data_IF_312879063815
#
_entry.id   IF_312879063815
#
_cell.length_a   1.000
_cell.length_b   1.000
_cell.length_c   1.000
_cell.angle_alpha   90.00
_cell.angle_beta   90.00
_cell.angle_gamma   90.00
#
_symmetry.space_group_name_H-M   'P 1'
#
loop_
_entity.id
_entity.type
_entity.pdbx_description
1 polymer ?
#
# COMPACT_ATOMS: atom_id res chain seq x y z
N UNK A 1 -18.12 -61.94 -17.63
CA UNK A 1 -18.88 -61.45 -19.37
C UNK A 1 -19.77 -60.13 -19.08
N UNK A 2 -18.91 -59.12 -19.86
CA UNK A 2 -19.71 -58.04 -20.68
C UNK A 2 -20.86 -56.93 -19.92
N UNK A 3 -20.91 -56.08 -19.83
CA UNK A 3 -20.39 -55.16 -19.80
C UNK A 3 -20.40 -53.32 -19.66
N UNK A 4 -19.45 -52.61 -20.18
CA UNK A 4 -19.34 -51.42 -19.85
C UNK A 4 -20.47 -49.99 -19.63
N UNK A 5 -20.52 -49.30 -19.07
CA UNK A 5 -21.54 -48.13 -19.03
C UNK A 5 -21.08 -46.46 -18.22
N UNK A 6 -19.92 -46.19 -19.01
CA UNK A 6 -19.24 -44.88 -18.61
C UNK A 6 -20.20 -43.60 -19.82
N UNK A 7 -20.91 -42.88 -18.94
CA UNK A 7 -20.43 -41.60 -19.48
C UNK A 7 -20.45 -40.68 -18.30
N UNK A 8 -19.08 -39.92 -18.90
CA UNK A 8 -18.97 -38.83 -19.72
C UNK A 8 -20.09 -37.38 -19.51
N UNK A 9 -19.41 -36.96 -17.97
CA UNK A 9 -20.32 -35.80 -18.02
C UNK A 9 -18.82 -34.69 -17.71
N UNK A 10 -18.73 -34.17 -19.12
CA UNK A 10 -17.65 -33.32 -19.43
C UNK A 10 -18.81 -32.05 -19.05
N UNK A 11 -18.72 -31.72 -17.56
CA UNK A 11 -19.04 -29.55 -17.09
C UNK A 11 -19.24 -30.14 -16.08
N UNK A 12 -18.56 -29.03 -15.80
CA UNK A 12 -18.44 -27.53 -15.89
C UNK A 12 -17.20 -26.94 -15.98
N UNK A 13 -15.96 -26.79 -17.07
CA UNK A 13 -15.37 -25.82 -16.58
C UNK A 13 -15.75 -24.76 -17.50
N UNK A 14 -17.00 -24.17 -16.83
CA UNK A 14 -17.52 -22.95 -17.64
C UNK A 14 -15.89 -21.83 -16.91
N UNK A 15 -15.33 -21.66 -18.63
CA UNK A 15 -14.76 -19.97 -18.02
C UNK A 15 -15.19 -19.04 -17.03
N UNK A 16 -14.62 -19.16 -15.62
CA UNK A 16 -14.54 -18.24 -14.79
C UNK A 16 -13.45 -16.91 -16.03
N UNK A 17 -13.76 -15.71 -16.33
CA UNK A 17 -12.96 -14.73 -17.14
C UNK A 17 -12.10 -14.34 -15.56
N UNK A 18 -11.00 -13.60 -16.09
CA UNK A 18 -10.66 -12.55 -14.52
C UNK A 18 -11.97 -12.31 -13.46
N UNK A 19 -12.38 -12.84 -12.65
CA UNK A 19 -12.95 -11.61 -12.08
C UNK A 19 -12.60 -10.59 -11.20
N UNK A 20 -13.20 -9.25 -11.67
CA UNK A 20 -12.44 -7.90 -11.67
C UNK A 20 -12.23 -7.69 -9.86
N UNK A 21 -12.57 -8.96 -8.98
CA UNK A 21 -12.40 -9.08 -8.10
C UNK A 21 -10.63 -10.01 -7.37
N UNK A 22 -10.27 -10.37 -8.17
CA UNK A 22 -9.13 -11.35 -8.39
C UNK A 22 -7.76 -10.22 -8.14
N UNK A 23 -7.97 -9.19 -9.10
CA UNK A 23 -6.55 -8.40 -9.74
C UNK A 23 -6.51 -7.60 -7.93
N UNK A 24 -7.25 -7.30 -6.88
CA UNK A 24 -6.91 -6.01 -5.73
C UNK A 24 -7.28 -6.83 -4.49
N UNK A 25 -6.20 -8.09 -4.62
CA UNK A 25 -6.26 -8.24 -3.30
C UNK A 25 -5.63 -7.77 -2.39
N UNK A 26 -5.43 -7.80 -0.79
CA UNK A 26 -4.88 -7.34 0.44
C UNK A 26 -3.25 -6.93 0.05
N UNK A 27 -2.64 -8.14 -0.13
CA UNK A 27 -1.49 -8.25 -0.13
C UNK A 27 -0.93 -7.68 -1.40
N UNK A 28 -1.68 -7.82 -2.94
CA UNK A 28 -1.15 -7.19 -3.81
C UNK A 28 -1.54 -5.48 -3.46
N UNK A 29 -2.33 -5.01 -3.15
CA UNK A 29 -2.45 -3.39 -2.46
C UNK A 29 -0.73 -3.04 -2.04
N UNK A 30 -1.28 -3.79 -0.78
CA UNK A 30 0.53 -3.86 0.12
C UNK A 30 1.49 -3.88 -0.18
N UNK A 31 2.03 -5.00 -0.90
CA UNK A 31 3.02 -5.41 -1.98
C UNK A 31 3.25 -3.93 -3.18
N UNK A 32 2.60 -3.77 -3.92
CA UNK A 32 2.60 -1.96 -4.88
C UNK A 32 3.08 -1.04 -3.67
N UNK A 33 2.48 -0.84 -3.02
CA UNK A 33 2.71 0.24 -1.85
C UNK A 33 4.04 0.32 -1.75
N UNK A 34 4.49 -1.09 -0.86
CA UNK A 34 5.85 -1.56 -0.04
C UNK A 34 6.92 -1.54 -0.73
N UNK A 35 6.99 -1.70 -2.26
CA UNK A 35 7.74 -1.29 -3.10
C UNK A 35 7.99 -0.10 -3.94
N UNK A 36 6.65 0.54 -3.85
CA UNK A 36 6.78 2.38 -4.80
C UNK A 36 7.52 2.90 -3.53
N UNK A 37 7.20 2.52 -2.57
CA UNK A 37 8.04 3.65 -1.26
C UNK A 37 9.28 3.19 -1.10
N UNK A 38 9.83 1.92 -1.03
CA UNK A 38 11.64 1.37 -1.51
C UNK A 38 12.07 1.74 -2.70
N UNK A 39 11.29 2.29 -3.98
CA UNK A 39 11.98 3.07 -4.66
C UNK A 39 11.78 4.56 -4.59
N UNK A 40 10.66 4.87 -3.88
CA UNK A 40 10.91 6.37 -3.50
C UNK A 40 12.39 7.31 -2.77
N UNK A 41 12.53 5.75 -2.03
CA UNK A 41 13.33 5.73 -1.04
C UNK A 41 14.73 5.90 -2.05
N UNK A 42 14.92 5.21 -3.01
CA UNK A 42 16.24 4.63 -3.71
C UNK A 42 16.33 5.90 -4.68
N UNK A 43 15.18 6.60 -4.76
CA UNK A 43 15.45 7.96 -6.11
C UNK A 43 15.84 8.92 -5.08
N UNK A 44 15.15 9.22 -3.64
CA UNK A 44 15.74 10.05 -3.15
C UNK A 44 16.91 9.77 -2.52
N UNK A 45 17.85 8.47 -2.24
CA UNK A 45 18.94 8.34 -1.78
C UNK A 45 20.12 8.75 -3.30
N UNK A 46 19.47 8.69 -4.23
CA UNK A 46 20.42 8.86 -5.26
C UNK A 46 20.15 10.22 -5.68
N UNK A 47 19.01 11.15 -4.99
CA UNK A 47 18.52 12.62 -5.71
C UNK A 47 20.31 13.12 -4.55
N UNK A 48 20.14 12.66 -3.62
CA UNK A 48 21.34 13.05 -2.48
C UNK A 48 22.36 13.13 -2.45
N UNK A 49 22.77 11.95 -3.22
CA UNK A 49 24.01 11.13 -4.07
C UNK A 49 24.23 12.04 -4.79
N UNK A 50 23.57 12.19 -5.98
CA UNK A 50 23.82 13.60 -6.61
C UNK A 50 23.96 14.70 -7.22
N UNK A 51 22.97 15.41 -5.86
CA UNK A 51 23.22 16.50 -5.01
C UNK A 51 25.21 16.67 -4.78
N UNK A 52 25.32 15.48 -3.67
CA UNK A 52 26.62 15.74 -2.99
C UNK A 52 27.71 15.88 -3.74
N UNK A 53 27.38 14.84 -5.78
CA UNK A 53 28.85 14.70 -6.63
C UNK A 53 28.46 16.15 -7.82
N UNK A 54 27.53 16.10 -7.55
CA UNK A 54 27.89 18.18 -8.39
C UNK A 54 27.44 18.99 -7.90
N UNK A 55 27.29 19.19 -6.68
CA UNK A 55 27.18 20.20 -6.09
C UNK A 55 26.95 21.59 -6.69
N UNK A 56 25.38 21.48 -7.53
CA UNK A 56 24.60 22.17 -8.34
C UNK A 56 23.02 22.19 -8.83
N UNK A 57 23.05 20.32 -7.97
CA UNK A 57 21.52 20.39 -8.11
C UNK A 57 20.87 19.96 -6.95
N UNK A 58 20.16 20.88 -6.41
CA UNK A 58 18.75 20.74 -5.70
C UNK A 58 17.39 20.16 -6.21
N UNK A 59 17.62 19.98 -7.48
CA UNK A 59 16.26 19.62 -8.53
C UNK A 59 15.66 18.37 -8.07
N UNK A 60 16.71 17.19 -7.57
CA UNK A 60 16.39 15.66 -7.25
C UNK A 60 15.72 16.07 -5.83
N UNK A 61 16.18 16.32 -4.99
CA UNK A 61 16.06 16.28 -4.11
C UNK A 61 14.44 17.03 -3.64
N UNK A 62 14.38 18.42 -4.47
CA UNK A 62 13.27 18.89 -4.60
C UNK A 62 12.17 18.04 -4.82
N UNK A 63 12.06 17.15 -5.87
CA UNK A 63 11.06 16.23 -6.56
C UNK A 63 11.16 14.88 -5.96
N UNK A 64 12.08 14.26 -5.80
CA UNK A 64 11.96 13.35 -4.76
C UNK A 64 11.42 13.46 -3.30
N UNK A 65 12.01 14.18 -2.66
CA UNK A 65 11.36 14.61 -1.44
C UNK A 65 9.53 14.45 -1.20
N UNK A 66 9.36 15.29 -2.08
CA UNK A 66 8.33 15.37 -1.68
C UNK A 66 6.73 14.09 -2.52
N UNK A 67 7.90 13.60 -3.28
CA UNK A 67 7.47 12.37 -4.09
C UNK A 67 7.17 10.97 -3.32
N UNK A 68 8.45 10.56 -2.14
CA UNK A 68 8.58 10.33 -1.15
C UNK A 68 7.51 10.34 -0.37
N UNK A 69 7.10 11.42 0.62
CA UNK A 69 6.36 11.77 1.52
C UNK A 69 5.05 11.17 1.24
N UNK A 70 4.59 11.29 -0.47
CA UNK A 70 3.43 11.57 -0.54
C UNK A 70 3.32 9.45 -0.60
N UNK A 71 3.91 8.86 -0.86
CA UNK A 71 4.49 7.31 -1.14
C UNK A 71 4.67 6.81 0.73
N UNK A 72 5.11 7.16 1.62
CA UNK A 72 4.89 6.86 2.71
C UNK A 72 3.78 7.03 3.26
N UNK A 73 3.41 8.24 3.18
CA UNK A 73 2.10 8.76 3.76
C UNK A 73 1.09 7.51 2.68
N UNK A 74 1.17 6.99 2.07
CA UNK A 74 0.18 5.89 1.08
C UNK A 74 0.82 4.30 1.96
N UNK A 75 1.86 4.32 2.57
CA UNK A 75 2.11 3.32 3.19
C UNK A 75 1.77 3.06 4.17
N UNK A 76 1.56 4.38 4.93
CA UNK A 76 1.08 4.31 6.71
C UNK A 76 -0.32 3.41 6.43
N UNK A 77 -1.12 4.60 5.34
CA UNK A 77 -2.32 4.16 5.67
C UNK A 77 -2.61 2.86 4.88
N UNK A 78 -2.26 2.38 4.07
CA UNK A 78 -2.39 1.22 3.51
C UNK A 78 -2.54 0.08 4.61
N UNK A 79 -1.20 0.62 5.95
CA UNK A 79 -0.68 -0.38 6.40
C UNK A 79 -1.82 -0.92 7.32
N UNK A 80 -2.53 0.92 7.32
CA UNK A 80 -3.93 0.72 8.78
C UNK A 80 -5.33 -0.06 8.38
N UNK A 81 -5.24 0.15 6.94
CA UNK A 81 -6.56 -0.28 6.56
C UNK A 81 -6.23 -2.04 6.65
N UNK A 82 -4.97 -2.55 5.90
CA UNK A 82 -5.07 -4.13 5.66
C UNK A 82 -4.81 -4.62 7.24
N UNK A 83 -4.28 -4.07 8.24
CA UNK A 83 -4.15 -4.20 9.52
C UNK A 83 -5.52 -4.70 10.29
N UNK A 84 -6.60 -3.26 9.82
CA UNK A 84 -8.01 -3.42 10.26
C UNK A 84 -8.44 -4.71 9.38
N UNK A 85 -8.88 -4.52 8.10
CA UNK A 85 -9.03 -5.41 7.39
C UNK A 85 -8.91 -7.37 8.14
N UNK A 86 -7.26 -7.12 8.31
CA UNK A 86 -7.19 -8.72 8.26
C UNK A 86 -6.55 -8.97 9.59
N UNK A 87 -7.01 -7.77 10.45
CA UNK A 87 -7.66 -8.00 12.29
C UNK A 87 -5.89 -8.58 12.56
N UNK A 88 -4.81 -7.61 11.73
CA UNK A 88 -3.42 -7.65 13.06
C UNK A 88 -3.33 -7.00 13.98
N UNK A 89 -2.56 -7.93 14.55
CA UNK A 89 -2.19 -7.66 16.58
C UNK A 89 -1.40 -6.46 16.46
N UNK A 90 -1.77 -5.64 17.61
CA UNK A 90 -1.31 -3.69 17.73
C UNK A 90 0.75 -4.41 17.85
N UNK A 91 0.76 -5.26 17.70
CA UNK A 91 2.47 -5.23 17.50
C UNK A 91 2.77 -5.68 15.92
N UNK A 92 2.09 -6.23 15.04
CA UNK A 92 2.18 -6.63 13.90
C UNK A 92 1.86 -5.22 13.17
N UNK A 93 1.26 -4.66 13.44
CA UNK A 93 0.89 -2.88 12.61
C UNK A 93 1.77 -2.26 13.24
N UNK A 94 2.27 -2.26 14.43
CA UNK A 94 3.97 -1.00 14.65
C UNK A 94 4.91 -1.36 13.49
N UNK A 95 5.27 -2.59 13.90
CA UNK A 95 6.35 -3.39 12.91
C UNK A 95 5.81 -2.83 11.52
N UNK A 96 4.65 -3.14 11.03
CA UNK A 96 4.25 -2.71 9.59
C UNK A 96 4.60 -1.16 9.34
N UNK A 97 4.39 0.06 10.33
CA UNK A 97 4.53 1.21 10.55
C UNK A 97 5.60 1.83 10.58
N UNK A 98 6.66 0.91 11.53
CA UNK A 98 7.94 1.42 11.76
C UNK A 98 8.83 0.83 10.66
N UNK A 99 8.02 0.05 9.50
CA UNK A 99 8.88 -0.34 8.31
C UNK A 99 9.54 0.45 7.17
N UNK A 100 8.67 1.82 7.12
CA UNK A 100 8.76 2.53 6.42
C UNK A 100 9.51 3.76 7.00
N UNK A 101 10.49 3.63 8.49
CA UNK A 101 10.74 4.61 8.84
C UNK A 101 12.23 3.78 7.83
N UNK A 102 13.05 3.06 7.86
CA UNK A 102 14.39 2.97 7.17
C UNK A 102 14.20 2.47 6.06
N UNK A 103 14.98 2.93 4.94
CA UNK A 103 15.14 2.44 3.77
C UNK A 103 14.95 1.17 3.77
N UNK A 104 14.13 0.26 2.54
CA UNK A 104 13.87 -1.00 1.80
C UNK A 104 13.45 -1.96 3.05
N UNK A 105 12.78 -0.94 4.32
CA UNK A 105 12.60 -2.30 4.64
C UNK A 105 10.99 -2.53 5.26
N UNK A 106 10.36 -1.73 4.07
CA UNK A 106 8.84 -1.86 3.73
C UNK A 106 8.67 -3.36 3.03
N UNK A 107 9.84 -3.01 1.92
CA UNK A 107 9.45 -4.99 1.33
C UNK A 107 9.90 -5.93 2.01
N UNK A 108 11.38 -5.71 2.90
CA UNK A 108 11.36 -7.13 4.20
C UNK A 108 9.97 -7.21 4.86
N UNK A 109 9.60 -6.51 5.52
CA UNK A 109 7.92 -6.73 5.76
C UNK A 109 6.76 -7.34 5.12
N UNK A 110 6.86 -6.78 4.29
CA UNK A 110 5.38 -7.28 3.39
C UNK A 110 5.99 -8.76 3.21
N UNK A 111 7.33 -9.00 2.82
CA UNK A 111 7.88 -10.57 2.25
C UNK A 111 7.73 -11.48 3.46
N UNK A 112 8.13 -11.12 4.70
CA UNK A 112 7.64 -11.70 6.10
C UNK A 112 6.23 -11.96 6.65
N UNK A 113 5.53 -11.11 6.08
CA UNK A 113 4.17 -10.79 6.58
C UNK A 113 3.56 -11.86 5.81
N UNK A 114 3.19 -11.80 4.49
CA UNK A 114 3.03 -12.88 3.58
C UNK A 114 3.65 -14.24 3.76
N UNK A 115 4.92 -14.46 4.14
CA UNK A 115 5.53 -15.84 4.68
C UNK A 115 5.00 -15.83 5.96
N UNK A 116 4.10 -15.47 6.60
CA UNK A 116 3.61 -15.41 8.33
C UNK A 116 1.97 -15.66 7.78
N UNK A 117 1.32 -15.76 6.61
CA UNK A 117 -0.10 -15.67 6.32
C UNK A 117 -0.67 -14.83 6.64
N UNK A 118 0.31 -13.24 6.66
CA UNK A 118 -0.97 -12.32 7.35
C UNK A 118 -2.19 -11.58 6.31
N UNK A 119 -2.37 -12.55 5.05
CA UNK A 119 -2.58 -11.60 4.13
C UNK A 119 -3.54 -12.65 3.50
N UNK A 120 -5.20 -12.64 3.72
CA UNK A 120 -6.43 -13.69 3.25
C UNK A 120 -7.02 -12.43 2.29
N UNK A 121 -8.70 -13.28 2.16
CA UNK A 121 -9.38 -12.15 1.13
C UNK A 121 -9.55 -10.57 1.87
N UNK A 122 -10.01 -10.14 1.31
CA UNK A 122 -10.48 -8.75 1.79
C UNK A 122 -12.06 -9.28 2.74
N UNK A 123 -11.68 -9.38 3.98
CA UNK A 123 -13.10 -9.52 4.90
C UNK A 123 -14.35 -8.02 4.83
N UNK A 124 -13.63 -6.79 4.72
CA UNK A 124 -14.49 -5.88 4.87
C UNK A 124 -15.30 -5.26 3.39
N UNK A 125 -15.04 -6.15 2.45
CA UNK A 125 -15.77 -6.11 1.26
C UNK A 125 -16.78 -6.84 1.10
N UNK A 126 -16.41 -8.35 1.38
CA UNK A 126 -17.79 -9.05 1.90
C UNK A 126 -18.70 -9.35 3.09
N UNK A 127 -17.74 -8.88 4.15
CA UNK A 127 -18.34 -9.39 5.56
C UNK A 127 -19.13 -8.32 6.47
N UNK A 128 -20.05 -7.76 7.49
CA UNK A 128 -20.26 -7.35 7.83
C UNK A 128 -19.52 -6.30 9.25
N UNK A 129 -18.67 -5.69 9.08
CA UNK A 129 -18.12 -4.49 9.67
C UNK A 129 -18.85 -4.70 11.51
N UNK A 130 -17.92 -5.63 12.18
CA UNK A 130 -18.21 -5.88 13.65
C UNK A 130 -17.30 -4.86 14.56
N UNK A 131 -16.40 -4.17 14.49
CA UNK A 131 -15.91 -3.57 15.28
C UNK A 131 -16.01 -2.28 14.94
N UNK A 132 -16.19 -1.04 15.63
CA UNK A 132 -16.27 0.42 15.40
C UNK A 132 -15.33 0.79 14.39
N UNK A 133 -14.20 0.34 14.59
CA UNK A 133 -13.18 0.35 13.65
C UNK A 133 -13.23 0.09 12.03
N UNK A 134 -14.05 -1.39 12.16
CA UNK A 134 -14.50 -1.54 10.55
C UNK A 134 -15.13 -0.83 9.85
N UNK A 135 -16.14 0.20 10.20
CA UNK A 135 -17.10 0.74 9.67
C UNK A 135 -16.32 1.73 8.68
N UNK A 136 -15.47 2.76 9.18
CA UNK A 136 -14.46 3.78 8.19
C UNK A 136 -13.82 3.06 6.74
N UNK A 137 -12.77 1.50 7.31
CA UNK A 137 -12.65 0.88 6.65
C UNK A 137 -13.20 0.14 5.22
N UNK A 138 -14.37 -0.45 5.84
CA UNK A 138 -15.14 -1.18 5.02
C UNK A 138 -15.69 0.36 4.21
N UNK A 139 -15.94 1.62 4.28
CA UNK A 139 -16.22 2.35 3.47
C UNK A 139 -15.32 2.70 2.69
N UNK A 140 -13.86 3.02 3.20
CA UNK A 140 -12.66 3.28 2.50
C UNK A 140 -12.66 2.04 1.54
N UNK A 141 -12.63 1.00 1.20
CA UNK A 141 -12.47 -0.09 0.72
C UNK A 141 -13.57 -0.05 -0.33
N UNK A 142 -14.68 0.21 0.16
CA UNK A 142 -15.97 0.42 -1.21
C UNK A 142 -16.02 1.41 -2.11
N UNK A 143 -14.98 2.95 -1.23
CA UNK A 143 -15.23 3.93 -2.07
C UNK A 143 -13.22 4.23 -2.71
N UNK A 144 -12.62 3.68 -3.23
CA UNK A 144 -11.40 3.33 -4.12
C UNK A 144 -10.73 5.18 -4.17
N UNK A 145 -12.27 5.60 -5.08
CA UNK A 145 -11.61 6.85 -5.51
C UNK A 145 -11.59 7.87 -4.17
N UNK A 146 -12.35 7.71 -3.07
CA UNK A 146 -12.30 8.96 -2.20
C UNK A 146 -11.04 8.99 -1.07
N UNK A 147 -10.62 7.36 -1.42
CA UNK A 147 -9.59 7.00 -1.02
C UNK A 147 -7.82 7.57 -1.09
N UNK A 148 -8.37 7.46 -2.89
CA UNK A 148 -7.12 8.27 -3.44
C UNK A 148 -7.42 9.37 -3.37
N UNK A 149 -8.54 10.47 -3.78
CA UNK A 149 -8.67 11.67 -3.66
C UNK A 149 -8.51 12.22 -2.24
N UNK A 150 -8.42 11.37 -1.00
CA UNK A 150 -7.93 11.91 0.27
C UNK A 150 -6.70 11.80 0.49
N UNK A 151 -5.96 11.13 -0.13
CA UNK A 151 -4.75 10.67 0.00
C UNK A 151 -3.99 12.06 -1.20
N UNK A 152 -4.23 12.49 -1.87
CA UNK A 152 -3.73 13.03 -2.77
C UNK A 152 -4.02 14.94 -2.32
N UNK A 153 -5.28 14.48 -1.57
CA UNK A 153 -5.51 16.16 -0.43
C UNK A 153 -4.45 15.97 0.74
N UNK A 154 -4.54 15.06 1.24
CA UNK A 154 -3.55 15.23 2.06
C UNK A 154 -2.04 15.88 1.54
N UNK A 155 -1.69 14.73 0.56
CA UNK A 155 -0.47 15.65 -0.10
C UNK A 155 -0.34 16.96 -0.20
N UNK A 156 -1.27 17.24 -1.14
CA UNK A 156 -1.39 18.74 -1.42
C UNK A 156 -1.34 19.59 -0.51
N UNK A 157 -2.06 19.43 0.94
CA UNK A 157 -2.22 20.16 2.20
C UNK A 157 -0.48 20.07 2.52
N UNK A 158 0.00 19.04 2.79
CA UNK A 158 1.05 19.03 3.38
C UNK A 158 2.45 19.86 2.85
N UNK A 159 1.93 19.53 1.37
CA UNK A 159 3.02 20.23 0.32
C UNK A 159 2.61 21.68 0.52
N UNK A 160 1.61 22.06 0.72
CA UNK A 160 1.26 23.11 0.47
C UNK A 160 1.73 24.32 2.15
N UNK A 161 1.32 23.66 3.18
CA UNK A 161 1.87 23.74 4.18
C UNK A 161 2.99 24.15 4.28
N UNK A 162 4.21 23.15 3.38
CA UNK A 162 5.59 22.97 3.66
C UNK A 162 5.76 24.16 2.95
N UNK A 163 5.27 24.48 1.88
CA UNK A 163 5.68 26.07 1.03
C UNK A 163 4.95 27.15 1.71
N UNK A 164 4.34 27.12 2.31
CA UNK A 164 4.00 28.34 3.12
C UNK A 164 4.67 28.83 5.00
N UNK A 165 5.29 27.25 5.25
CA UNK A 165 5.92 27.52 6.41
C UNK A 165 7.74 27.52 5.63
N UNK A 166 7.53 28.55 4.62
CA UNK A 166 9.25 28.58 4.00
C UNK A 166 9.94 28.96 4.99
N UNK A 167 11.60 29.05 4.68
CA UNK A 167 12.49 29.31 6.09
C UNK A 167 12.11 30.81 6.50
N UNK A 168 12.17 30.91 7.72
CA UNK A 168 12.71 31.95 8.65
C UNK A 168 14.26 32.28 7.64
N UNK A 169 14.62 32.95 6.94
CA UNK A 169 15.35 33.77 5.99
C UNK A 169 15.68 35.05 6.89
N UNK A 170 15.99 35.00 8.28
CA UNK A 170 16.17 36.24 9.05
C UNK A 170 16.15 35.67 10.32
N UNK A 171 17.75 35.93 11.20
CA UNK A 171 18.60 37.15 11.22
C UNK A 171 19.73 36.12 11.79
#
# INVERSE_FOLDING_TARGET
MSTAGRPTGAASRASAGPEPDRLLTPQRLFRTVAVAEAITWALLLVGMVLKRVTETTDLGVQVFGPLHGVVFVAYCVTTVVVAVDQRWTIGRTLLGLLASIPPFVTVVFDLLAERRGAFGAWRLTTGPAERGVDRPVGWLLRNPVRGLLAALAVVAVLTGLALLVGPPVGS
#
